data_IF_188216889411
#
_entry.id   IF_188216889411
#
_cell.length_a   1.000
_cell.length_b   1.000
_cell.length_c   1.000
_cell.angle_alpha   90.00
_cell.angle_beta   90.00
_cell.angle_gamma   90.00
#
_symmetry.space_group_name_H-M   'P 1'
#
loop_
_entity.id
_entity.type
_entity.pdbx_description
1 polymer ?
#
# COMPACT_ATOMS: atom_id res chain seq x y z
N UNK A 1 -3.59 -10.35 -20.50
CA UNK A 1 -4.49 -11.92 -19.70
C UNK A 1 -4.72 -10.84 -18.49
N UNK A 2 -5.74 -10.41 -18.35
CA UNK A 2 -5.88 -9.68 -16.84
C UNK A 2 -6.19 -10.62 -15.88
N UNK A 3 -6.34 -10.29 -14.63
CA UNK A 3 -6.41 -11.10 -13.47
C UNK A 3 -7.11 -10.39 -12.20
N UNK A 4 -8.04 -11.11 -11.85
CA UNK A 4 -8.95 -10.20 -10.81
C UNK A 4 -7.82 -10.81 -9.70
N UNK A 5 -7.70 -9.40 -8.79
CA UNK A 5 -6.94 -9.95 -7.55
C UNK A 5 -7.56 -9.05 -6.43
N UNK A 6 -7.36 -9.75 -5.06
CA UNK A 6 -7.13 -9.79 -3.81
C UNK A 6 -8.68 -9.10 -3.39
N UNK A 7 -8.96 -8.77 -1.95
CA UNK A 7 -9.71 -7.89 -1.38
C UNK A 7 -8.84 -6.72 -0.59
N UNK A 8 -8.47 -5.49 -0.44
CA UNK A 8 -7.75 -4.47 -0.09
C UNK A 8 -9.16 -3.85 0.36
N UNK A 9 -8.37 -3.57 1.92
CA UNK A 9 -9.13 -2.49 2.74
C UNK A 9 -8.56 -1.59 2.75
N UNK A 10 -9.18 -0.61 1.98
CA UNK A 10 -9.05 1.22 1.56
C UNK A 10 -9.81 1.84 3.07
N UNK A 11 -8.93 2.09 3.73
CA UNK A 11 -9.10 3.17 4.95
C UNK A 11 -8.71 4.58 5.44
N UNK A 12 -9.51 5.09 5.83
CA UNK A 12 -8.89 6.48 6.66
C UNK A 12 -9.46 6.33 7.89
N UNK A 13 -9.21 6.20 8.67
CA UNK A 13 -10.14 6.31 9.96
C UNK A 13 -9.02 6.70 11.06
N UNK A 14 -9.65 7.59 12.08
CA UNK A 14 -9.26 7.96 13.63
C UNK A 14 -9.73 7.56 14.82
N UNK A 15 -8.75 7.79 15.94
CA UNK A 15 -9.84 7.44 17.17
C UNK A 15 -10.49 8.49 17.62
N UNK A 16 -11.29 8.84 18.23
CA UNK A 16 -12.77 9.79 18.94
C UNK A 16 -11.67 10.90 19.16
N UNK A 17 -10.74 10.70 19.63
CA UNK A 17 -9.44 11.70 20.16
C UNK A 17 -8.38 12.20 18.96
N UNK A 18 -8.30 11.59 18.15
CA UNK A 18 -7.93 11.35 16.68
C UNK A 18 -6.13 11.57 17.21
N UNK A 19 -5.92 10.92 18.43
CA UNK A 19 -4.30 10.53 18.85
C UNK A 19 -3.71 9.33 17.91
N UNK A 20 -5.00 8.68 17.16
CA UNK A 20 -4.57 7.15 16.65
C UNK A 20 -5.26 7.18 15.13
N UNK A 21 -4.69 6.96 14.29
CA UNK A 21 -5.01 7.20 13.07
C UNK A 21 -4.56 6.35 12.10
N UNK A 22 -5.06 5.80 11.24
CA UNK A 22 -4.87 4.74 10.32
C UNK A 22 -5.32 5.12 8.93
N UNK A 23 -4.30 5.09 7.83
CA UNK A 23 -4.02 5.07 6.44
C UNK A 23 -3.77 4.14 5.81
N UNK A 24 -4.52 3.43 4.91
CA UNK A 24 -4.65 2.67 4.10
C UNK A 24 -4.74 2.77 2.81
N UNK A 25 -4.23 2.20 1.78
CA UNK A 25 -4.42 3.09 0.10
C UNK A 25 -4.05 1.75 -0.73
N UNK A 26 -4.18 1.74 -2.01
CA UNK A 26 -3.95 0.68 -3.12
C UNK A 26 -3.50 1.77 -4.15
N UNK A 27 -2.10 1.95 -4.55
CA UNK A 27 -1.89 2.22 -6.03
C UNK A 27 -2.02 0.79 -6.74
N UNK A 28 -2.02 1.04 -8.52
CA UNK A 28 -1.24 -0.07 -9.65
C UNK A 28 -0.35 0.97 -10.51
N UNK A 29 1.13 -0.13 -10.07
CA UNK A 29 2.54 0.49 -11.32
C UNK A 29 1.67 -0.34 -12.60
N UNK A 30 1.52 0.19 -13.57
CA UNK A 30 1.21 0.28 -14.99
C UNK A 30 2.68 -0.17 -15.88
N UNK A 31 3.09 -1.56 -15.79
CA UNK A 31 3.99 -1.20 -16.75
C UNK A 31 3.99 -0.64 -18.16
N UNK A 32 2.84 -0.54 -18.97
CA UNK A 32 2.56 -0.14 -19.99
C UNK A 32 2.79 1.65 -20.42
N UNK A 33 2.95 2.03 -19.20
CA UNK A 33 3.46 3.73 -18.89
C UNK A 33 4.41 3.82 -17.67
N UNK A 34 4.57 3.33 -16.88
CA UNK A 34 5.91 2.84 -16.03
C UNK A 34 5.61 4.29 -14.95
N UNK A 35 4.21 4.07 -14.79
CA UNK A 35 4.19 5.10 -13.46
C UNK A 35 2.61 4.32 -12.56
N UNK A 36 2.79 4.60 -11.51
CA UNK A 36 1.99 4.20 -10.40
C UNK A 36 0.36 5.38 -10.39
N UNK A 37 -0.88 4.36 -10.50
CA UNK A 37 -2.09 4.80 -10.37
C UNK A 37 -3.15 4.62 -9.75
N UNK A 38 -3.46 5.90 -9.08
CA UNK A 38 -4.97 5.39 -8.25
C UNK A 38 -5.79 4.15 -8.48
N UNK A 39 -6.01 3.03 -7.70
CA UNK A 39 -6.93 2.41 -8.01
C UNK A 39 -8.43 2.35 -8.56
N UNK A 40 -8.71 3.37 -8.49
CA UNK A 40 -10.27 3.62 -9.14
C UNK A 40 -10.69 3.19 -10.53
N UNK A 41 -9.37 3.09 -11.41
CA UNK A 41 -9.91 2.77 -12.22
C UNK A 41 -9.70 1.07 -12.73
N UNK A 42 -8.81 0.60 -11.66
CA UNK A 42 -9.00 -1.18 -12.28
C UNK A 42 -9.65 -1.78 -10.89
N UNK A 43 -10.58 -0.82 -10.04
CA UNK A 43 -12.07 -1.64 -8.94
C UNK A 43 -12.69 -2.57 -10.25
N UNK A 44 -12.72 -3.53 -9.60
CA UNK A 44 -13.83 -4.76 -10.23
C UNK A 44 -15.41 -4.48 -9.22
N UNK A 45 -14.84 -4.60 -7.87
CA UNK A 45 -15.71 -4.38 -6.97
C UNK A 45 -15.33 -3.42 -5.95
N UNK A 46 -16.46 -3.06 -4.61
CA UNK A 46 -15.78 -2.57 -3.91
C UNK A 46 -17.10 -2.34 -3.21
N UNK A 47 -16.69 -2.43 -1.91
CA UNK A 47 -18.21 -3.14 -0.82
C UNK A 47 -17.54 -1.95 0.42
N UNK A 48 -18.40 -1.38 0.87
CA UNK A 48 -18.74 -0.82 2.25
C UNK A 48 -17.76 -1.92 3.42
N UNK A 49 -17.00 -1.13 4.17
CA UNK A 49 -16.53 -1.85 5.36
C UNK A 49 -16.36 -1.11 6.50
N UNK A 50 -16.02 -1.75 7.65
CA UNK A 50 -16.13 -1.13 9.12
C UNK A 50 -14.51 -0.91 9.34
N UNK A 51 -14.53 0.78 9.65
CA UNK A 51 -13.03 1.29 9.71
C UNK A 51 -12.53 0.51 11.28
N UNK A 52 -11.32 0.53 11.46
CA UNK A 52 -10.79 0.02 12.57
C UNK A 52 -10.92 1.02 13.37
N UNK A 53 -10.78 2.54 13.24
CA UNK A 53 -10.97 3.30 14.38
C UNK A 53 -12.67 3.90 14.18
N UNK A 54 -13.37 4.33 14.89
CA UNK A 54 -14.64 5.31 15.37
C UNK A 54 -14.81 6.09 14.06
N UNK A 55 -14.29 7.24 14.06
CA UNK A 55 -14.49 8.04 13.06
C UNK A 55 -13.33 7.85 11.97
N UNK A 56 -13.79 7.49 10.36
CA UNK A 56 -13.42 7.43 9.25
C UNK A 56 -14.80 6.63 8.28
N UNK A 57 -13.84 6.25 7.07
CA UNK A 57 -14.21 5.29 5.98
C UNK A 57 -13.45 3.93 5.95
N UNK A 58 -14.06 2.85 5.36
CA UNK A 58 -13.78 2.04 4.87
C UNK A 58 -14.04 1.16 3.67
N UNK A 59 -13.62 0.58 2.47
CA UNK A 59 -14.17 0.16 1.76
C UNK A 59 -13.08 -0.78 1.23
N UNK A 60 -14.08 -2.69 1.11
CA UNK A 60 -12.85 -3.87 0.52
C UNK A 60 -13.14 -3.33 -0.69
N UNK A 61 -12.38 -3.36 -1.64
CA UNK A 61 -11.86 -3.48 -2.84
C UNK A 61 -10.90 -4.86 -3.69
N UNK A 62 -11.35 -5.15 -4.74
CA UNK A 62 -10.64 -6.25 -5.72
C UNK A 62 -10.53 -5.21 -6.95
N UNK A 63 -9.08 -5.64 -7.45
CA UNK A 63 -8.78 -4.82 -8.46
C UNK A 63 -8.80 -6.01 -9.82
N UNK A 64 -8.71 -5.61 -11.02
CA UNK A 64 -8.43 -5.96 -12.35
C UNK A 64 -6.98 -5.56 -12.58
N UNK A 65 -5.99 -6.12 -13.10
CA UNK A 65 -4.73 -5.73 -13.54
C UNK A 65 -4.04 -6.68 -14.86
N UNK A 66 -3.06 -6.18 -15.55
CA UNK A 66 -2.65 -6.74 -16.65
C UNK A 66 -1.47 -7.72 -16.01
N UNK A 67 -1.29 -8.59 -16.82
CA UNK A 67 -0.03 -9.32 -16.65
C UNK A 67 1.31 -8.39 -17.06
N UNK A 68 2.03 -7.93 -16.19
CA UNK A 68 3.26 -7.41 -15.42
C UNK A 68 3.25 -6.50 -14.99
N UNK A 69 1.84 -6.04 -14.50
CA UNK A 69 1.45 -4.60 -13.29
C UNK A 69 1.54 -5.24 -12.15
N UNK A 70 1.85 -4.56 -11.19
CA UNK A 70 1.85 -4.55 -9.68
C UNK A 70 1.09 -3.76 -8.86
N UNK A 71 0.30 -4.45 -8.01
CA UNK A 71 -0.56 -3.42 -6.81
C UNK A 71 0.76 -3.52 -6.08
N UNK A 72 0.82 -1.80 -6.01
CA UNK A 72 1.52 -1.73 -4.02
C UNK A 72 -0.55 -1.40 -3.31
N UNK A 73 -0.53 -2.36 -2.30
CA UNK A 73 -0.76 -1.74 -0.93
C UNK A 73 -0.19 -1.08 -0.21
N UNK A 74 -0.27 0.05 1.16
CA UNK A 74 0.02 0.82 2.01
C UNK A 74 -0.94 0.70 2.87
N UNK A 75 0.09 0.29 4.22
CA UNK A 75 -1.10 0.68 5.73
C UNK A 75 -0.17 0.75 6.22
N UNK A 76 -0.62 2.35 7.05
CA UNK A 76 0.12 2.93 7.54
C UNK A 76 -0.69 3.60 9.01
N UNK A 77 0.04 3.41 10.40
CA UNK A 77 -0.95 4.03 11.05
C UNK A 77 0.35 4.53 12.17
N UNK A 78 -0.95 5.95 12.80
CA UNK A 78 0.22 6.84 13.62
C UNK A 78 -0.30 6.84 15.00
N UNK A 79 0.65 6.51 15.96
CA UNK A 79 0.20 6.16 16.98
C UNK A 79 0.27 7.91 17.93
N UNK A 80 -0.76 7.79 19.73
CA UNK A 80 -0.32 8.89 20.11
C UNK A 80 1.20 9.54 20.37
N UNK A 81 1.83 9.20 20.16
CA UNK A 81 3.14 10.15 20.11
C UNK A 81 3.54 10.48 18.79
N UNK A 82 2.71 9.92 17.91
CA UNK A 82 2.67 10.73 16.51
C UNK A 82 4.04 9.87 15.66
N UNK A 83 4.68 8.91 16.12
CA UNK A 83 5.24 8.22 15.02
C UNK A 83 4.18 7.37 14.16
N UNK A 84 4.55 7.02 12.94
CA UNK A 84 3.85 6.16 11.72
C UNK A 84 4.98 4.67 11.83
N UNK A 85 3.84 4.21 12.14
CA UNK A 85 4.32 2.57 11.42
C UNK A 85 3.33 1.66 10.20
N UNK A 86 4.20 0.85 9.45
CA UNK A 86 3.25 0.30 9.03
C UNK A 86 3.80 -0.50 7.60
N UNK A 87 3.27 -0.76 6.40
CA UNK A 87 4.05 -1.85 5.51
C UNK A 87 3.57 -1.21 4.16
N UNK A 88 4.36 -1.55 3.18
CA UNK A 88 4.07 -1.03 2.05
C UNK A 88 4.48 -2.58 0.89
N UNK A 89 3.72 -2.87 0.95
CA UNK A 89 3.68 -4.35 0.10
C UNK A 89 3.26 -4.45 -0.97
N UNK A 90 3.96 -5.35 -1.83
CA UNK A 90 3.90 -5.47 -2.97
C UNK A 90 3.28 -6.66 -3.55
N UNK A 91 2.13 -6.64 -4.82
CA UNK A 91 1.39 -7.77 -5.01
C UNK A 91 1.75 -7.92 -6.68
N UNK A 92 1.87 -9.09 -7.31
CA UNK A 92 1.94 -9.14 -8.67
C UNK A 92 0.49 -9.61 -9.27
N UNK A 93 0.35 -9.58 -10.73
CA UNK A 93 -1.17 -9.69 -11.28
C UNK A 93 -2.13 -10.95 -10.53
N UNK A 94 -1.38 -11.79 -10.52
CA UNK A 94 -1.74 -12.87 -9.78
C UNK A 94 -2.63 -13.04 -8.39
N UNK A 95 -2.19 -11.38 -7.62
CA UNK A 95 -2.33 -11.70 -6.02
C UNK A 95 -1.18 -12.24 -5.27
N UNK A 96 0.02 -12.39 -5.60
CA UNK A 96 1.03 -12.87 -5.00
C UNK A 96 1.41 -12.28 -4.21
N UNK A 97 1.82 -12.06 -3.24
CA UNK A 97 3.22 -10.84 -2.21
C UNK A 97 4.31 -11.20 -2.69
N UNK A 98 4.81 -10.22 -3.43
CA UNK A 98 6.35 -10.47 -4.11
C UNK A 98 7.20 -9.63 -3.32
N UNK A 99 6.76 -8.70 -2.68
CA UNK A 99 7.34 -7.94 -2.03
C UNK A 99 6.73 -7.12 -0.09
N UNK A 100 7.66 -7.33 0.73
CA UNK A 100 7.00 -6.30 1.70
C UNK A 100 8.46 -5.59 2.21
N UNK A 101 8.05 -4.35 2.44
CA UNK A 101 8.62 -2.92 3.10
C UNK A 101 7.97 -2.97 4.43
N UNK A 102 8.68 -2.70 5.98
CA UNK A 102 8.23 -2.69 6.67
C UNK A 102 8.66 -0.91 7.15
N UNK A 103 7.66 -0.11 7.39
CA UNK A 103 8.05 1.93 7.72
C UNK A 103 8.04 1.70 9.10
N UNK A 104 8.97 2.52 9.74
CA UNK A 104 9.13 2.57 11.11
C UNK A 104 9.50 3.72 11.33
N UNK A 105 8.59 5.16 11.56
CA UNK A 105 9.27 6.20 11.84
C UNK A 105 10.38 7.03 11.09
N UNK A 106 10.51 6.63 9.69
CA UNK A 106 11.13 7.19 8.75
C UNK A 106 12.27 6.09 8.49
N UNK A 107 12.09 4.95 9.08
CA UNK A 107 13.03 3.88 8.52
C UNK A 107 11.99 2.93 7.85
N UNK A 108 12.54 2.51 6.31
CA UNK A 108 11.82 1.68 5.55
C UNK A 108 12.67 0.82 5.40
N UNK A 109 12.33 -0.37 5.60
CA UNK A 109 13.43 -1.81 5.49
C UNK A 109 12.42 -2.91 4.86
N UNK A 110 13.37 -4.13 4.08
CA UNK A 110 12.83 -5.34 3.50
C UNK A 110 12.51 -5.52 5.21
N UNK A 111 11.12 -6.77 4.81
CA UNK A 111 10.98 -7.49 5.54
C UNK A 111 10.58 -8.67 5.06
N UNK A 112 10.03 -9.12 3.79
CA UNK A 112 9.53 -9.92 3.16
C UNK A 112 9.95 -10.28 1.79
N UNK A 113 9.70 -11.26 0.94
CA UNK A 113 10.33 -11.30 -0.48
C UNK A 113 11.75 -10.69 -1.15
N UNK A 114 11.63 -10.95 -2.47
CA UNK A 114 12.88 -10.97 -3.25
C UNK A 114 13.06 -9.09 -3.81
N UNK A 115 14.48 -9.25 -3.24
CA UNK A 115 15.50 -7.96 -3.14
C UNK A 115 15.17 -7.02 -4.95
N UNK A 116 14.69 -8.01 -5.92
CA UNK A 116 14.83 -7.70 -7.24
C UNK A 116 13.92 -6.11 -7.10
N UNK A 117 13.00 -6.53 -6.41
CA UNK A 117 11.68 -5.57 -6.24
C UNK A 117 11.59 -4.25 -5.65
N UNK A 118 12.96 -4.47 -4.88
CA UNK A 118 13.16 -3.27 -4.00
C UNK A 118 13.24 -1.55 -4.80
N UNK A 119 13.50 -1.89 -6.26
CA UNK A 119 13.61 -0.42 -6.99
C UNK A 119 11.83 -0.08 -6.92
N UNK A 120 11.29 -0.67 -7.25
CA UNK A 120 9.23 -0.20 -7.10
C UNK A 120 9.21 0.80 -5.71
N UNK A 121 9.21 0.02 -4.69
CA UNK A 121 9.29 0.27 -3.53
C UNK A 121 10.02 2.37 -3.97
N UNK A 122 11.30 1.72 -3.87
CA UNK A 122 11.69 3.25 -4.23
C UNK A 122 11.35 4.15 -4.26
N UNK A 123 11.03 3.93 -6.00
CA UNK A 123 10.08 4.47 -7.24
C UNK A 123 8.97 4.96 -6.44
N UNK A 124 7.86 4.23 -5.88
CA UNK A 124 6.60 4.74 -4.81
C UNK A 124 7.33 5.35 -3.89
N UNK A 125 8.31 5.21 -3.03
CA UNK A 125 8.17 6.69 -1.63
C UNK A 125 8.48 7.88 -2.73
N UNK A 126 9.20 7.76 -3.44
CA UNK A 126 9.76 8.83 -4.24
C UNK A 126 8.58 9.99 -4.65
N UNK A 127 7.62 9.34 -5.46
CA UNK A 127 6.58 9.82 -6.10
C UNK A 127 5.47 10.17 -5.27
N UNK A 128 5.76 9.37 -4.22
CA UNK A 128 4.62 10.02 -3.18
C UNK A 128 4.83 10.88 -2.67
N UNK A 129 6.34 10.95 -2.50
CA UNK A 129 7.30 11.82 -1.19
C UNK A 129 6.97 11.27 0.12
N UNK A 130 6.93 9.90 0.29
CA UNK A 130 6.92 9.78 1.60
C UNK A 130 8.24 9.99 2.23
N UNK A 131 8.18 10.24 3.56
CA UNK A 131 9.28 10.73 4.10
C UNK A 131 10.36 9.25 4.65
N UNK A 132 11.14 9.22 4.63
CA UNK A 132 12.31 8.43 4.74
C UNK A 132 13.48 8.73 4.88
N UNK A 133 14.26 8.42 5.79
CA UNK A 133 15.40 9.27 6.38
C UNK A 133 16.72 7.84 6.36
N UNK A 134 16.20 6.96 6.33
CA UNK A 134 16.76 5.29 5.80
C UNK A 134 15.75 4.50 5.38
N UNK A 135 16.92 3.39 4.78
CA UNK A 135 16.11 2.64 2.92
C UNK A 135 16.99 1.00 3.45
N UNK A 136 16.41 0.46 3.74
CA UNK A 136 17.32 -0.80 3.76
C UNK A 136 16.70 -2.17 3.29
N UNK A 137 16.84 -2.09 1.77
CA UNK A 137 15.82 -3.19 1.31
C UNK A 137 16.77 -4.06 0.33
N UNK A 138 17.66 -3.86 0.67
CA UNK A 138 18.23 -5.39 0.53
C UNK A 138 19.27 -5.49 -1.33
N UNK A 139 18.98 -4.31 -1.63
CA UNK A 139 19.43 -4.19 -3.17
C UNK A 139 20.93 -3.49 -2.52
#
# INVERSE_FOLDING_TARGET
MSSEVGFFQVESSKSRTGRHVLYSNVYVYSKSNSRFNPYDSYIVSSTEAKPIYVRGSARRVSLRVEKGDYIIYVWMVRNFRKRVKGYILLFNHKGELVFKAKYSDGALRRSLGSPVYAWLIRMFVEQFKIPVSEIRLGD
#
